data_IF_541411926775
#
_entry.id   IF_541411926775
#
_cell.length_a   1.000
_cell.length_b   1.000
_cell.length_c   1.000
_cell.angle_alpha   90.00
_cell.angle_beta   90.00
_cell.angle_gamma   90.00
#
_symmetry.space_group_name_H-M   'P 1'
#
loop_
_entity.id
_entity.type
_entity.pdbx_description
1 polymer ?
#
# COMPACT_ATOMS: atom_id res chain seq x y z
N UNK A 1 -1.59 31.26 7.54
CA UNK A 1 -1.00 30.24 8.52
C UNK A 1 -0.41 29.12 7.91
N UNK A 2 0.50 28.79 8.30
CA UNK A 2 1.34 27.66 7.62
C UNK A 2 0.77 26.54 7.55
N UNK A 3 0.62 26.02 6.58
CA UNK A 3 -0.24 24.51 6.80
C UNK A 3 1.08 23.27 7.13
N UNK A 4 0.59 22.07 7.58
CA UNK A 4 1.52 21.22 8.34
C UNK A 4 2.64 20.82 6.88
N UNK A 5 2.70 20.40 5.68
CA UNK A 5 3.51 20.49 4.47
C UNK A 5 4.56 21.61 5.11
N UNK A 6 3.98 22.95 4.76
CA UNK A 6 4.94 23.55 5.01
C UNK A 6 6.24 23.81 6.04
N UNK A 7 5.40 23.13 7.31
CA UNK A 7 6.16 23.27 8.23
C UNK A 7 6.87 22.65 8.13
N UNK A 8 6.67 21.41 7.38
CA UNK A 8 7.93 20.18 7.87
C UNK A 8 9.09 20.68 6.76
N UNK A 9 8.35 21.36 5.56
CA UNK A 9 9.54 21.53 4.23
C UNK A 9 10.99 22.43 5.07
N UNK A 10 10.04 23.57 6.33
CA UNK A 10 11.00 24.23 6.87
C UNK A 10 11.90 23.34 8.17
N UNK A 11 11.50 22.57 8.55
CA UNK A 11 11.91 21.96 9.60
C UNK A 11 12.82 20.65 8.65
N UNK A 12 12.66 20.80 7.70
CA UNK A 12 13.87 19.25 6.87
C UNK A 12 14.17 19.70 5.99
N UNK A 13 15.40 19.08 5.70
CA UNK A 13 16.68 19.72 4.37
C UNK A 13 15.97 19.00 3.47
N UNK A 14 15.21 17.91 3.03
CA UNK A 14 15.16 17.05 1.69
C UNK A 14 13.48 16.55 2.09
N UNK A 15 13.20 16.01 0.94
CA UNK A 15 11.49 15.69 1.08
C UNK A 15 11.49 15.38 -0.61
N UNK A 16 10.61 13.80 -0.30
CA UNK A 16 10.44 13.09 -1.41
C UNK A 16 8.96 12.00 -1.53
N UNK A 17 8.58 12.19 -2.82
CA UNK A 17 7.08 11.32 -2.69
C UNK A 17 7.69 10.17 -2.21
N UNK A 18 6.51 9.47 -1.65
CA UNK A 18 6.49 8.02 -0.70
C UNK A 18 4.47 8.01 -0.68
N UNK A 19 4.83 7.00 -0.28
CA UNK A 19 3.31 6.21 -0.59
C UNK A 19 3.33 5.16 0.46
N UNK A 20 2.31 5.43 1.95
CA UNK A 20 2.10 4.46 3.11
C UNK A 20 1.25 3.56 2.89
N UNK A 21 1.43 2.34 3.48
CA UNK A 21 0.62 1.40 2.98
C UNK A 21 0.12 0.91 4.65
N UNK A 22 -0.85 1.29 4.84
CA UNK A 22 -1.41 0.91 6.31
C UNK A 22 -2.56 -0.40 6.36
N UNK A 23 -1.94 -1.17 7.41
CA UNK A 23 -2.90 -2.39 7.58
C UNK A 23 -3.88 -2.73 9.18
N UNK A 24 -5.12 -3.04 9.00
CA UNK A 24 -5.85 -3.89 10.05
C UNK A 24 -6.39 -4.79 9.87
N UNK A 25 -6.29 -5.36 10.52
CA UNK A 25 -7.52 -6.43 11.05
C UNK A 25 -7.44 -7.19 12.72
N UNK A 26 -8.61 -7.87 13.05
CA UNK A 26 -8.91 -8.24 14.20
C UNK A 26 -7.89 -8.77 15.23
N UNK A 27 -6.51 -8.77 14.61
CA UNK A 27 -5.62 -9.52 15.20
C UNK A 27 -4.28 -8.82 15.24
N UNK A 28 -3.97 -8.06 13.93
CA UNK A 28 -2.55 -7.45 13.60
C UNK A 28 -2.90 -5.88 13.02
N UNK A 29 -2.01 -5.42 12.66
CA UNK A 29 -1.28 -4.12 12.70
C UNK A 29 -0.56 -4.19 11.40
N UNK A 30 -0.01 -2.67 10.40
CA UNK A 30 1.19 -3.08 9.83
C UNK A 30 1.20 -2.18 9.17
N UNK A 31 2.62 -1.58 9.26
CA UNK A 31 2.91 0.05 8.49
C UNK A 31 3.79 -0.74 7.19
N UNK A 32 3.79 -0.57 6.23
CA UNK A 32 4.57 -0.41 5.18
C UNK A 32 4.86 1.21 4.82
N UNK A 33 5.99 1.52 4.47
CA UNK A 33 6.44 2.84 2.90
C UNK A 33 7.57 2.61 2.09
N UNK A 34 7.13 2.90 1.08
CA UNK A 34 7.95 2.78 -0.17
C UNK A 34 8.33 4.24 -0.83
N UNK A 35 9.51 4.33 -0.86
CA UNK A 35 10.01 5.79 -1.15
C UNK A 35 10.72 5.03 -2.25
N UNK A 36 10.21 5.49 -3.68
CA UNK A 36 11.20 4.97 -4.88
C UNK A 36 12.11 5.69 -5.73
N UNK A 37 12.12 6.82 -5.33
CA UNK A 37 13.45 7.90 -5.63
C UNK A 37 14.57 7.41 -4.80
N UNK A 38 14.24 7.22 -3.24
CA UNK A 38 15.32 6.48 -2.70
C UNK A 38 15.69 5.26 -2.69
N UNK A 39 14.93 4.29 -3.14
CA UNK A 39 14.98 2.75 -3.83
C UNK A 39 14.98 2.44 -1.96
N UNK A 40 14.07 2.78 -1.31
CA UNK A 40 14.08 2.46 0.00
C UNK A 40 12.47 2.49 0.35
N UNK A 41 12.43 0.74 1.38
CA UNK A 41 10.54 0.77 2.05
C UNK A 41 11.11 0.46 3.36
N UNK A 42 10.71 1.26 4.24
CA UNK A 42 10.28 0.49 5.57
C UNK A 42 8.92 -0.19 5.50
N UNK A 43 8.94 -1.27 6.61
CA UNK A 43 8.12 -2.25 6.77
C UNK A 43 7.74 -2.75 8.14
N UNK A 44 7.59 -3.10 9.06
CA UNK A 44 7.10 -3.41 10.28
C UNK A 44 7.05 -5.05 10.26
N UNK A 45 6.36 -5.17 9.23
CA UNK A 45 5.70 -6.77 8.72
C UNK A 45 5.48 -6.84 7.14
N UNK A 46 4.67 -8.15 6.83
CA UNK A 46 4.38 -7.60 5.38
C UNK A 46 2.95 -7.43 4.90
N UNK A 47 1.95 -6.99 5.97
CA UNK A 47 1.05 -7.31 5.35
C UNK A 47 1.04 -5.78 4.40
N UNK A 48 -0.02 -5.58 3.54
CA UNK A 48 -0.12 -4.35 2.48
C UNK A 48 -1.74 -3.95 2.33
N UNK A 49 -1.85 -2.76 3.13
CA UNK A 49 -3.40 -1.71 3.03
C UNK A 49 -3.54 -1.03 2.42
N UNK A 50 -4.14 0.21 3.28
CA UNK A 50 -4.75 1.35 2.04
C UNK A 50 -3.22 2.62 2.01
N UNK A 51 -3.37 3.32 0.84
CA UNK A 51 -2.54 4.36 0.90
C UNK A 51 -2.95 5.60 0.44
N UNK A 52 -2.58 6.24 1.57
CA UNK A 52 -2.34 7.77 1.35
C UNK A 52 -1.01 7.46 0.67
N UNK A 53 -0.79 8.24 -0.48
CA UNK A 53 0.07 9.26 -1.10
C UNK A 53 0.60 10.16 -0.55
N UNK A 54 1.93 10.46 0.08
CA UNK A 54 2.37 11.68 0.20
C UNK A 54 3.87 12.14 -0.12
N UNK A 55 4.23 12.95 1.38
CA UNK A 55 5.94 12.94 0.97
C UNK A 55 6.47 12.54 2.58
N UNK A 56 8.01 11.79 2.07
CA UNK A 56 8.87 11.73 2.92
C UNK A 56 9.82 13.25 3.44
N UNK A 57 9.89 13.21 4.66
CA UNK A 57 10.71 14.72 4.74
C UNK A 57 11.93 14.00 5.53
N UNK A 58 13.02 13.98 5.09
CA UNK A 58 14.43 13.80 6.13
C UNK A 58 15.61 14.69 5.93
N UNK A 59 16.38 14.66 6.90
CA UNK A 59 17.63 15.39 6.93
C UNK A 59 18.69 14.96 5.96
N UNK A 60 18.72 13.38 6.78
CA UNK A 60 19.88 12.75 5.65
C UNK A 60 20.09 11.23 5.59
N UNK A 61 20.50 11.05 4.37
CA UNK A 61 20.25 9.29 3.61
C UNK A 61 20.44 8.45 4.50
N UNK A 62 21.45 8.78 5.58
CA UNK A 62 22.41 7.82 6.65
C UNK A 62 20.85 7.48 7.57
N UNK A 63 19.76 8.08 7.84
CA UNK A 63 18.41 7.65 8.52
C UNK A 63 17.96 6.72 7.53
N UNK A 64 18.55 6.18 6.76
CA UNK A 64 17.63 4.63 6.29
C UNK A 64 18.64 3.81 5.98
N UNK A 65 19.16 3.81 6.97
CA UNK A 65 20.65 2.64 7.27
C UNK A 65 19.91 1.42 7.41
N UNK A 66 19.77 0.24 6.30
CA UNK A 66 19.12 -1.19 6.28
C UNK A 66 20.20 -2.01 7.37
N UNK A 67 21.20 -1.36 7.71
CA UNK A 67 21.69 -2.54 9.22
C UNK A 67 21.02 -2.63 10.18
N UNK A 68 19.95 -1.37 10.30
CA UNK A 68 19.23 -1.09 11.32
C UNK A 68 18.11 -2.25 11.35
N UNK A 69 18.35 -3.28 12.77
CA UNK A 69 16.97 -4.09 12.67
C UNK A 69 15.41 -3.68 13.09
N UNK A 70 15.78 -2.37 13.97
CA UNK A 70 14.82 -1.83 14.88
C UNK A 70 14.50 -0.33 14.91
N UNK A 71 13.86 0.29 13.54
CA UNK A 71 13.50 1.28 14.07
C UNK A 71 11.83 1.76 14.39
N UNK A 72 11.67 2.41 14.75
CA UNK A 72 10.29 2.73 15.89
C UNK A 72 9.67 3.80 15.44
N UNK A 73 8.23 3.53 14.78
CA UNK A 73 7.47 3.99 14.32
C UNK A 73 6.34 4.45 15.17
N UNK A 74 5.85 6.33 15.01
CA UNK A 74 4.46 6.45 15.46
C UNK A 74 3.70 7.03 14.23
N UNK A 75 1.81 6.45 14.18
CA UNK A 75 1.01 7.26 13.10
C UNK A 75 0.03 7.84 14.14
N UNK A 76 -0.29 9.53 13.80
CA UNK A 76 -0.73 10.00 14.01
C UNK A 76 -1.66 10.33 13.13
N UNK A 77 -3.12 10.09 13.27
CA UNK A 77 -4.12 11.61 12.63
C UNK A 77 -3.96 12.69 12.90
N UNK A 78 -3.85 13.98 12.11
CA UNK A 78 -3.80 15.32 12.47
C UNK A 78 -4.91 15.87 11.76
N UNK A 79 -5.64 16.62 12.52
CA UNK A 79 -6.75 17.16 12.15
C UNK A 79 -7.01 18.42 11.95
N UNK A 80 -6.96 19.23 10.94
CA UNK A 80 -6.25 20.90 10.41
C UNK A 80 -7.39 21.22 10.79
N UNK A 81 -8.32 21.42 11.73
CA UNK A 81 -9.89 21.94 11.73
C UNK A 81 -11.21 21.52 11.12
N UNK A 82 -12.34 22.30 11.09
CA UNK A 82 -13.54 22.11 10.49
C UNK A 82 -13.58 22.58 9.22
N UNK A 83 -13.80 20.99 8.11
CA UNK A 83 -13.91 21.08 6.59
C UNK A 83 -12.56 20.81 6.10
N UNK A 84 -11.35 20.85 7.03
CA UNK A 84 -10.33 20.32 6.19
C UNK A 84 -10.20 18.82 6.48
N UNK A 85 -9.44 18.22 4.82
CA UNK A 85 -9.14 16.91 4.84
C UNK A 85 -8.31 16.96 5.88
N UNK A 86 -8.20 15.67 7.13
CA UNK A 86 -7.47 15.00 7.77
C UNK A 86 -6.24 14.50 6.59
N UNK A 87 -4.84 14.83 7.93
CA UNK A 87 -3.76 14.14 7.71
C UNK A 87 -3.48 13.14 8.18
N UNK A 88 -2.97 12.19 7.42
CA UNK A 88 -1.59 10.98 8.64
C UNK A 88 -0.62 11.69 8.41
N UNK A 89 0.20 11.60 9.73
CA UNK A 89 1.59 11.65 10.02
C UNK A 89 2.07 10.42 10.46
N UNK A 90 3.29 10.07 9.97
CA UNK A 90 3.93 8.94 10.79
C UNK A 90 5.56 9.21 10.52
N UNK A 91 6.28 9.19 11.72
CA UNK A 91 7.26 9.78 12.70
C UNK A 91 7.94 8.47 12.80
N UNK A 92 9.87 8.32 11.77
CA UNK A 92 10.29 7.30 12.79
C UNK A 92 11.19 8.27 13.71
N UNK A 93 11.54 7.21 14.46
CA UNK A 93 12.74 7.51 15.47
C UNK A 93 13.80 6.33 15.63
N UNK A 94 14.95 7.02 15.68
CA UNK A 94 16.10 5.75 15.94
C UNK A 94 15.71 4.83 17.08
N UNK A 95 16.27 5.43 18.83
CA UNK A 95 15.96 4.73 19.94
C UNK A 95 15.10 5.31 20.69
N UNK A 96 15.01 6.84 20.82
CA UNK A 96 13.70 7.75 21.65
C UNK A 96 13.24 8.63 20.37
N UNK A 97 12.16 8.84 21.07
CA UNK A 97 10.60 9.78 20.88
C UNK A 97 11.71 11.43 20.50
N UNK A 98 12.88 11.67 21.27
CA UNK A 98 13.27 12.89 20.64
C UNK A 98 14.39 12.67 19.71
N UNK A 99 14.80 10.95 19.07
CA UNK A 99 15.58 10.91 17.62
C UNK A 99 14.83 11.08 16.86
N UNK A 100 13.61 12.04 16.64
CA UNK A 100 12.81 11.55 14.98
C UNK A 100 14.12 11.95 13.92
N UNK A 101 13.88 10.96 12.79
CA UNK A 101 15.34 11.28 11.72
C UNK A 101 14.20 11.41 10.57
N UNK A 102 13.05 11.14 10.59
CA UNK A 102 12.17 11.37 9.30
C UNK A 102 10.99 11.45 9.40
N UNK A 103 10.04 12.43 8.55
CA UNK A 103 8.35 11.90 9.05
C UNK A 103 8.15 12.09 7.67
N UNK A 104 6.71 11.35 7.16
CA UNK A 104 5.63 11.09 6.51
C UNK A 104 4.52 11.54 6.46
N UNK A 105 3.91 12.73 5.83
CA UNK A 105 3.03 13.67 5.95
C UNK A 105 2.16 13.33 4.25
N UNK A 106 0.81 12.72 4.58
CA UNK A 106 -0.22 12.72 3.43
C UNK A 106 -1.39 13.31 3.94
N UNK A 107 -2.33 13.54 2.92
CA UNK A 107 -3.61 13.53 3.07
C UNK A 107 -4.43 12.09 3.23
N UNK A 108 -5.48 12.52 4.32
CA UNK A 108 -6.44 10.98 4.41
C UNK A 108 -8.11 11.37 4.18
N UNK A 109 -8.11 11.47 2.92
CA UNK A 109 -9.48 11.83 2.74
C UNK A 109 -10.59 10.72 3.40
N UNK A 110 -10.46 9.47 3.05
CA UNK A 110 -10.95 8.70 3.35
C UNK A 110 -11.23 7.94 5.04
N UNK A 111 -10.17 9.01 5.67
CA UNK A 111 -10.18 8.65 7.07
C UNK A 111 -9.49 7.42 7.40
N UNK A 112 -8.87 6.82 6.68
CA UNK A 112 -8.20 5.68 7.00
C UNK A 112 -7.80 4.91 8.21
N UNK A 113 -7.09 5.93 8.63
CA UNK A 113 -6.26 5.96 10.07
C UNK A 113 -7.13 5.74 11.13
N UNK A 114 -8.25 6.89 11.46
CA UNK A 114 -9.55 6.13 12.13
C UNK A 114 -9.74 4.63 11.97
N UNK A 115 -10.24 4.70 10.79
CA UNK A 115 -10.91 3.43 10.50
C UNK A 115 -10.21 2.16 10.53
N UNK A 116 -8.95 2.12 10.44
CA UNK A 116 -7.81 1.34 10.89
C UNK A 116 -7.55 1.01 12.55
N UNK A 117 -7.88 2.12 12.68
CA UNK A 117 -7.88 2.26 14.96
C UNK A 117 -5.97 2.39 14.77
N UNK A 118 -5.64 3.29 13.71
CA UNK A 118 -3.99 2.82 13.66
C UNK A 118 -3.72 4.37 14.38
N UNK A 119 -4.56 5.52 14.84
CA UNK A 119 -4.24 6.63 15.48
C UNK A 119 -3.70 6.26 17.10
N UNK A 120 -2.30 7.06 16.85
CA UNK A 120 -2.10 7.05 18.38
C UNK A 120 -0.86 5.52 18.63
N UNK A 121 -1.03 4.56 17.62
CA UNK A 121 -0.86 3.58 16.97
C UNK A 121 1.63 3.65 16.89
N UNK A 122 2.05 2.82 17.97
CA UNK A 122 3.09 2.92 17.84
C UNK A 122 4.17 1.44 17.98
N UNK A 123 4.92 1.25 16.80
CA UNK A 123 5.66 -0.11 16.82
C UNK A 123 7.12 0.10 16.32
N UNK A 124 7.89 -1.20 16.18
CA UNK A 124 8.69 -1.08 15.05
C UNK A 124 8.95 -1.74 13.84
N UNK A 125 10.14 -1.24 12.88
CA UNK A 125 9.95 -1.74 12.10
C UNK A 125 11.86 -1.44 11.36
N UNK A 126 11.61 -2.52 10.13
CA UNK A 126 13.49 -1.61 9.25
C UNK A 126 13.02 -1.41 8.22
N UNK A 127 13.64 -0.45 8.28
CA UNK A 127 14.27 0.25 6.29
C UNK A 127 15.08 -1.16 5.77
N UNK A 128 14.54 -1.35 4.64
CA UNK A 128 15.48 -2.09 3.49
C UNK A 128 15.29 -1.71 2.30
N UNK A 129 16.06 -2.42 1.08
CA UNK A 129 16.16 -1.59 0.06
C UNK A 129 14.57 -2.18 -0.86
N UNK A 130 14.57 -1.43 -1.58
CA UNK A 130 13.00 -1.17 -2.39
C UNK A 130 13.41 -2.12 -3.62
N UNK A 131 13.13 -3.39 -3.26
CA UNK A 131 13.11 -4.40 -4.51
C UNK A 131 11.85 -4.93 -5.19
N UNK A 132 11.34 -3.71 -6.29
CA UNK A 132 10.07 -3.57 -6.89
C UNK A 132 10.60 -3.69 -7.89
N UNK A 133 9.70 -4.61 -8.93
CA UNK A 133 10.17 -4.47 -10.41
C UNK A 133 8.56 -3.99 -10.19
N UNK A 134 8.17 -3.85 -12.10
CA UNK A 134 6.84 -3.36 -12.22
C UNK A 134 6.73 -3.76 -13.73
N UNK A 135 5.18 -3.79 -14.07
CA UNK A 135 4.81 -3.67 -15.75
C UNK A 135 3.70 -3.19 -15.57
N UNK A 136 2.62 -3.09 -16.93
CA UNK A 136 1.65 -2.67 -17.29
C UNK A 136 0.58 -3.87 -17.19
N UNK A 137 -0.44 -3.63 -16.41
CA UNK A 137 -1.14 -4.96 -16.63
C UNK A 137 -2.83 -4.71 -16.74
N UNK A 138 -3.77 -5.18 -16.98
CA UNK A 138 -5.03 -5.22 -17.26
C UNK A 138 -5.76 -6.02 -16.35
N UNK A 139 -6.81 -5.55 -16.03
CA UNK A 139 -8.06 -6.30 -14.78
C UNK A 139 -9.27 -6.60 -16.35
N UNK A 140 -9.23 -7.47 -15.99
CA UNK A 140 -10.45 -7.85 -17.19
C UNK A 140 -11.39 -9.31 -16.55
N UNK A 141 -13.16 -8.78 -16.01
CA UNK A 141 -13.83 -9.31 -15.88
C UNK A 141 -15.83 -8.98 -17.07
N UNK A 142 -15.95 -9.63 -17.87
CA UNK A 142 -17.16 -9.64 -18.21
C UNK A 142 -18.10 -9.76 -17.30
N UNK A 143 -19.91 -9.04 -17.57
CA UNK A 143 -20.68 -9.31 -16.45
C UNK A 143 -21.56 -10.11 -16.61
N UNK A 144 -21.53 -11.07 -17.30
CA UNK A 144 -22.08 -12.69 -17.99
C UNK A 144 -20.88 -14.02 -17.52
N UNK A 145 -19.81 -13.34 -16.93
CA UNK A 145 -18.66 -14.27 -17.08
C UNK A 145 -18.33 -14.06 -15.63
N UNK A 146 -18.02 -15.18 -14.83
CA UNK A 146 -17.27 -15.20 -13.00
C UNK A 146 -15.84 -15.65 -13.12
N UNK A 147 -14.90 -15.67 -14.13
CA UNK A 147 -13.83 -15.70 -14.38
C UNK A 147 -13.13 -14.34 -14.59
N UNK A 148 -12.03 -13.70 -13.76
CA UNK A 148 -11.54 -12.74 -13.66
C UNK A 148 -9.99 -12.72 -14.04
N UNK A 149 -9.70 -12.15 -15.07
CA UNK A 149 -7.82 -12.32 -15.92
C UNK A 149 -7.43 -10.89 -15.37
N UNK A 150 -6.09 -11.57 -15.16
CA UNK A 150 -4.98 -9.99 -14.51
C UNK A 150 -3.69 -10.34 -15.53
N UNK A 151 -3.95 -9.52 -16.76
CA UNK A 151 -2.85 -10.34 -17.79
C UNK A 151 -1.69 -8.73 -17.51
N UNK A 152 -0.58 -9.09 -17.36
CA UNK A 152 0.71 -8.70 -17.28
C UNK A 152 1.34 -8.85 -18.83
N UNK A 153 1.16 -7.94 -19.65
CA UNK A 153 1.72 -8.55 -21.10
C UNK A 153 2.64 -8.23 -21.21
N UNK A 154 4.39 -7.11 -20.94
CA UNK A 154 5.06 -7.20 -20.60
C UNK A 154 6.30 -8.38 -20.25
N UNK A 155 5.43 -9.01 -19.64
CA UNK A 155 6.19 -10.49 -18.83
C UNK A 155 5.09 -11.62 -19.23
N UNK A 156 4.40 -11.84 -20.01
CA UNK A 156 3.80 -12.89 -20.54
C UNK A 156 3.18 -13.68 -19.32
N UNK A 157 2.60 -13.11 -18.41
CA UNK A 157 2.26 -13.61 -17.76
C UNK A 157 0.43 -13.14 -16.95
N UNK A 158 -0.35 -13.86 -17.04
CA UNK A 158 -1.70 -13.84 -16.70
C UNK A 158 -2.25 -14.69 -15.57
N UNK A 159 -2.85 -13.88 -14.61
CA UNK A 159 -3.59 -14.50 -13.41
C UNK A 159 -5.00 -14.89 -13.55
N UNK A 160 -5.57 -15.47 -13.59
CA UNK A 160 -7.37 -16.45 -13.36
C UNK A 160 -7.37 -16.35 -11.92
N UNK A 161 -8.52 -15.96 -11.65
CA UNK A 161 -9.52 -15.84 -10.84
C UNK A 161 -10.54 -16.12 -10.88
N UNK A 162 -11.21 -17.14 -9.92
CA UNK A 162 -12.83 -16.90 -10.08
C UNK A 162 -13.44 -16.37 -8.85
N UNK A 163 -14.48 -15.62 -9.24
CA UNK A 163 -15.68 -14.88 -9.00
C UNK A 163 -16.30 -16.14 -8.01
N UNK A 164 -16.37 -16.99 -7.12
CA UNK A 164 -17.24 -18.28 -6.78
C UNK A 164 -18.44 -17.48 -5.41
N UNK A 165 -17.56 -16.80 -4.77
CA UNK A 165 -18.56 -16.16 -4.14
C UNK A 165 -19.35 -14.68 -4.34
N UNK A 166 -19.17 -14.75 -6.15
CA UNK A 166 -19.90 -13.35 -6.44
C UNK A 166 -20.15 -11.96 -6.08
N UNK A 167 -19.20 -11.73 -5.14
CA UNK A 167 -18.61 -10.21 -5.20
C UNK A 167 -18.55 -9.32 -6.17
N UNK A 168 -18.43 -9.98 -7.45
CA UNK A 168 -18.32 -9.29 -8.58
C UNK A 168 -19.53 -9.77 -9.85
N UNK A 169 -20.90 -10.09 -8.72
CA UNK A 169 -21.63 -10.64 -9.82
C UNK A 169 -22.27 -9.76 -10.68
N UNK A 170 -22.53 -10.09 -11.91
CA UNK A 170 -23.18 -8.94 -12.68
C UNK A 170 -22.42 -7.64 -13.10
N UNK A 171 -21.02 -7.67 -12.60
CA UNK A 171 -19.97 -6.60 -12.88
C UNK A 171 -19.20 -6.64 -14.28
N UNK A 172 -19.33 -5.60 -14.80
CA UNK A 172 -17.54 -5.66 -15.81
C UNK A 172 -16.71 -4.85 -15.33
N UNK A 173 -15.71 -5.71 -15.23
CA UNK A 173 -14.25 -4.80 -15.09
C UNK A 173 -13.42 -4.83 -15.75
N UNK A 174 -13.01 -3.84 -16.42
CA UNK A 174 -11.82 -3.57 -17.55
C UNK A 174 -11.17 -2.28 -16.70
N UNK A 175 -9.69 -2.51 -16.25
CA UNK A 175 -9.14 -2.10 -15.80
C UNK A 175 -7.58 -1.94 -15.99
N UNK A 176 -7.04 -0.78 -16.43
CA UNK A 176 -5.74 -0.61 -16.68
C UNK A 176 -4.58 -0.08 -15.46
N UNK A 177 -3.86 -0.54 -15.70
CA UNK A 177 -2.91 -0.23 -14.20
C UNK A 177 -1.59 -0.66 -14.54
N UNK A 178 -0.65 -0.63 -12.81
CA UNK A 178 0.30 -1.21 -12.68
C UNK A 178 0.53 -2.27 -12.08
N UNK A 179 1.10 -3.77 -12.22
CA UNK A 179 1.80 -4.28 -11.63
C UNK A 179 2.84 -4.45 -10.62
N UNK A 180 3.05 -4.39 -9.61
CA UNK A 180 4.41 -4.52 -9.05
C UNK A 180 4.47 -5.71 -8.06
N UNK A 181 5.69 -6.04 -7.95
CA UNK A 181 6.24 -7.66 -7.79
C UNK A 181 7.43 -7.72 -7.08
N UNK A 182 7.99 -8.30 -6.04
CA UNK A 182 9.40 -8.20 -6.00
C UNK A 182 10.55 -9.23 -7.13
N UNK A 183 9.83 -10.41 -7.18
CA UNK A 183 9.98 -11.59 -8.02
C UNK A 183 9.47 -11.97 -9.03
N UNK A 184 9.56 -12.26 -10.53
CA UNK A 184 8.91 -12.32 -11.40
C UNK A 184 8.56 -13.62 -11.07
N UNK A 185 9.50 -15.00 -10.56
CA UNK A 185 9.17 -16.27 -9.61
C UNK A 185 8.27 -16.21 -8.68
N UNK A 186 8.38 -15.33 -8.01
CA UNK A 186 7.14 -14.99 -6.93
C UNK A 186 5.78 -14.63 -7.23
N UNK A 187 5.85 -14.23 -8.77
CA UNK A 187 4.45 -13.56 -9.21
C UNK A 187 3.41 -14.95 -8.70
N UNK A 188 3.84 -16.12 -9.69
CA UNK A 188 3.03 -17.22 -9.92
C UNK A 188 2.80 -17.79 -8.54
N UNK A 189 3.01 -17.48 -7.63
CA UNK A 189 3.05 -17.61 -6.00
C UNK A 189 1.74 -17.62 -5.82
N UNK A 190 1.34 -16.59 -5.81
CA UNK A 190 0.15 -16.17 -5.65
C UNK A 190 -0.91 -16.42 -6.08
N UNK A 191 -1.55 -17.35 -4.36
CA UNK A 191 -3.07 -17.88 -4.84
C UNK A 191 -4.20 -17.60 -4.47
N UNK A 192 -4.06 -16.68 -3.85
CA UNK A 192 -5.12 -15.88 -3.07
C UNK A 192 -5.21 -14.02 -3.22
N UNK A 193 -5.73 -13.46 -3.64
CA UNK A 193 -6.15 -12.61 -4.33
C UNK A 193 -6.74 -11.14 -3.34
N UNK A 194 -6.52 -10.06 -2.39
CA UNK A 194 -7.28 -9.28 -1.49
C UNK A 194 -7.74 -8.07 -2.41
N UNK A 195 -8.91 -8.02 -2.79
CA UNK A 195 -9.51 -7.00 -4.03
C UNK A 195 -10.24 -6.16 -3.20
N UNK A 196 -9.68 -5.26 -3.41
CA UNK A 196 -10.55 -3.88 -3.21
C UNK A 196 -10.36 -2.63 -4.18
N UNK A 197 -11.61 -1.65 -4.15
CA UNK A 197 -11.42 -0.62 -5.60
C UNK A 197 -10.19 0.32 -5.96
N UNK A 198 -9.42 0.14 -4.84
CA UNK A 198 -8.11 1.18 -5.30
C UNK A 198 -6.66 0.31 -5.38
N UNK A 199 -6.78 -1.30 -5.18
CA UNK A 199 -6.03 -2.22 -5.58
C UNK A 199 -6.40 -3.21 -5.33
N UNK A 200 -5.61 -4.49 -6.32
CA UNK A 200 -5.62 -5.84 -5.73
C UNK A 200 -4.35 -6.17 -5.19
N UNK A 201 -4.05 -6.87 -4.22
CA UNK A 201 -2.50 -7.62 -3.84
C UNK A 201 -3.11 -9.04 -3.44
N UNK A 202 -1.81 -9.60 -4.10
CA UNK A 202 -1.63 -11.08 -4.64
C UNK A 202 -1.06 -11.85 -3.01
N UNK A 203 -1.33 -12.84 -2.40
CA UNK A 203 -0.31 -13.54 -1.76
C UNK A 203 -0.27 -14.94 -1.72
N UNK A 204 0.77 -15.52 -1.20
CA UNK A 204 1.15 -16.89 -1.14
C UNK A 204 -0.25 -17.86 -0.80
N UNK A 205 -0.81 -16.93 0.64
CA UNK A 205 -1.27 -17.79 1.66
C UNK A 205 -2.52 -16.98 2.07
N UNK A 206 -3.51 -17.90 2.83
CA UNK A 206 -4.64 -17.44 3.46
C UNK A 206 -4.84 -15.97 3.99
N UNK A 207 -4.62 -14.73 3.68
CA UNK A 207 -4.89 -13.22 4.17
C UNK A 207 -3.78 -13.15 5.49
N UNK A 208 -3.29 -14.18 6.45
CA UNK A 208 -2.67 -13.93 7.24
C UNK A 208 -0.63 -14.44 6.64
N UNK A 209 -0.63 -14.51 4.74
CA UNK A 209 0.66 -14.17 4.54
C UNK A 209 1.57 -12.95 4.89
N UNK A 210 2.58 -13.03 5.15
CA UNK A 210 3.57 -12.05 5.59
C UNK A 210 3.94 -11.59 4.24
N UNK A 211 4.78 -12.47 3.38
CA UNK A 211 5.41 -11.80 1.79
C UNK A 211 3.98 -12.10 1.20
N UNK A 212 3.13 -10.51 0.65
CA UNK A 212 3.57 -10.27 -0.81
C UNK A 212 3.98 -10.83 -2.02
N UNK A 213 3.07 -11.46 -2.92
CA UNK A 213 3.78 -11.38 -4.04
C UNK A 213 3.79 -10.87 -5.08
N UNK A 214 2.45 -9.96 -5.24
CA UNK A 214 2.57 -8.65 -5.99
C UNK A 214 1.36 -7.56 -5.77
N UNK A 215 1.46 -6.69 -5.96
CA UNK A 215 0.36 -6.00 -6.16
C UNK A 215 -0.49 -5.35 -7.19
N UNK A 216 -1.57 -4.78 -7.16
CA UNK A 216 -2.08 -4.01 -8.62
C UNK A 216 -2.29 -2.82 -8.42
N UNK A 217 -2.60 -1.77 -8.86
CA UNK A 217 -3.00 -0.46 -8.62
C UNK A 217 -3.16 0.27 -9.80
N UNK A 218 -5.16 0.81 -10.10
CA UNK A 218 -5.12 1.02 -11.17
C UNK A 218 -4.57 2.23 -11.88
N UNK A 219 -4.79 2.81 -12.92
CA UNK A 219 -4.24 4.21 -13.50
C UNK A 219 -5.21 4.99 -12.74
N UNK A 220 -4.62 6.23 -12.46
CA UNK A 220 -6.24 7.08 -11.58
C UNK A 220 -6.90 8.20 -13.01
N UNK A 221 -6.13 7.62 -14.35
CA UNK A 221 -7.14 8.33 -15.62
C UNK A 221 -7.98 6.86 -15.74
N UNK A 222 -8.03 5.72 -15.34
CA UNK A 222 -8.91 4.15 -15.44
C UNK A 222 -10.46 4.96 -15.26
N UNK A 223 -10.99 4.89 -16.54
CA UNK A 223 -12.51 5.08 -16.45
C UNK A 223 -13.16 4.26 -16.20
N UNK A 224 -12.83 2.94 -15.62
CA UNK A 224 -13.76 1.94 -14.90
C UNK A 224 -13.14 1.62 -13.82
N UNK A 225 -13.60 1.24 -12.70
CA UNK A 225 -13.33 0.79 -10.73
C UNK A 225 -13.44 -0.58 -11.12
N UNK A 226 -12.56 -1.32 -9.75
CA UNK A 226 -12.43 -2.54 -9.69
C UNK A 226 -13.85 -3.50 -9.40
N UNK A 227 -14.78 -2.36 -9.30
CA UNK A 227 -16.65 -3.09 -8.92
C UNK A 227 -16.55 -3.73 -7.81
N UNK A 228 -15.72 -3.38 -6.32
CA UNK A 228 -16.12 -2.96 -5.44
C UNK A 228 -16.50 -1.74 -4.57
N UNK A 229 -16.60 -1.46 -3.79
CA UNK A 229 -16.96 -0.07 -3.02
C UNK A 229 -15.39 0.54 -1.80
N UNK A 230 -14.96 1.61 -1.77
CA UNK A 230 -14.56 1.83 -0.77
C UNK A 230 -13.90 1.41 0.16
N UNK A 231 -14.79 0.53 1.18
CA UNK A 231 -14.94 -0.17 2.59
C UNK A 231 -15.56 -1.95 2.35
N UNK A 232 -15.35 -2.22 1.11
CA UNK A 232 -15.30 -3.18 0.74
C UNK A 232 -14.14 -4.15 0.30
N UNK A 233 -13.45 -4.54 1.17
CA UNK A 233 -12.23 -5.47 1.17
C UNK A 233 -12.94 -7.45 1.04
N UNK A 234 -12.45 -7.84 -0.18
CA UNK A 234 -13.02 -8.91 -0.69
C UNK A 234 -11.73 -10.27 -1.10
N UNK A 235 -11.93 -11.22 -0.96
CA UNK A 235 -10.83 -12.23 -0.88
C UNK A 235 -11.08 -13.45 -1.69
N UNK A 236 -10.67 -13.64 -2.86
CA UNK A 236 -10.69 -14.26 -3.81
C UNK A 236 -9.72 -15.19 -3.60
N UNK A 237 -9.58 -16.91 -3.74
CA UNK A 237 -8.67 -17.65 -3.50
C UNK A 237 -8.81 -18.57 -4.97
N UNK A 238 -7.60 -19.18 -4.99
CA UNK A 238 -7.30 -19.99 -6.33
C UNK A 238 -7.08 -19.43 -7.50
N UNK A 239 -6.66 -18.07 -7.25
CA UNK A 239 -6.17 -17.75 -8.39
C UNK A 239 -5.03 -18.55 -9.02
N UNK A 240 -4.61 -18.72 -9.94
CA UNK A 240 -3.82 -19.55 -11.26
C UNK A 240 -3.02 -18.60 -11.75
N UNK A 241 -1.62 -18.68 -11.87
CA UNK A 241 -0.84 -17.64 -12.96
C UNK A 241 -0.33 -18.75 -13.69
N UNK A 242 -0.41 -18.24 -15.32
CA UNK A 242 0.00 -19.26 -16.55
C UNK A 242 1.33 -17.84 -16.61
#
# INVERSE_FOLDING_TARGET
>A
MATKFSTLQNNYKYNVAASALLFSNRYNKALRVEVPDLGKEFSDSNYVGRDPEGTLYYNNLDSFDTSRKNVNYKVVKVDQGPGAVPLVNIKFYHQTVQECHAEFLAEDPTGSVAAMGMDGYTFHGSWRDLDICCGTAMIRKYDDETTITVTVGTIHKTATIKDTSGYLHGKSVDVKGNIYFKDITKLGKGIYASWNDDRVVFYNNDYIATDFTAYFIPFKYSTNDLGLKDADTSVFGGVSWA
#
